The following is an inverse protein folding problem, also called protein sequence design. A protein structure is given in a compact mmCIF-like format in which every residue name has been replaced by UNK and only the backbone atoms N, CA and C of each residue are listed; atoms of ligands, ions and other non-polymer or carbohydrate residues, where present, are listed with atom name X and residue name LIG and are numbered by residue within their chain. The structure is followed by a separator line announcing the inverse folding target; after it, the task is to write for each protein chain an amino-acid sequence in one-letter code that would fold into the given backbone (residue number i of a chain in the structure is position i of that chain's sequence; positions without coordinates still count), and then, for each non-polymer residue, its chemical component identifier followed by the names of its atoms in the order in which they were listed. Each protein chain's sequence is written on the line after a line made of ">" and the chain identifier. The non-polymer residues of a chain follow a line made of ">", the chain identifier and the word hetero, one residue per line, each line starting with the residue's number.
data_IF_723359625822
#
_entry.id   IF_723359625822
#
_cell.length_a   1.000
_cell.length_b   1.000
_cell.length_c   1.000
_cell.angle_alpha   90.00
_cell.angle_beta   90.00
_cell.angle_gamma   90.00
#
_symmetry.space_group_name_H-M   'P 1'
#
loop_
_entity.id
_entity.type
_entity.pdbx_description
1 polymer ?
#
# COMPACT_ATOMS: atom_id res chain seq x y z
N UNK A 1 5.94 -3.02 3.94
CA UNK A 1 6.09 -3.34 3.21
C UNK A 1 5.16 -1.77 2.16
N UNK A 2 4.63 -1.29 2.38
CA UNK A 2 3.37 -0.52 2.16
C UNK A 2 4.54 0.80 1.24
N UNK A 3 6.12 0.95 1.24
CA UNK A 3 6.76 1.73 0.49
C UNK A 3 6.26 1.05 -0.76
N UNK A 4 6.45 -0.22 -1.34
CA UNK A 4 6.69 -0.94 -2.56
C UNK A 4 5.28 -0.34 -3.64
N UNK A 5 4.17 0.25 -2.81
CA UNK A 5 3.29 0.77 -3.74
C UNK A 5 3.08 1.96 -4.04
N UNK A 6 4.70 2.71 -3.70
CA UNK A 6 5.20 3.81 -4.58
C UNK A 6 5.51 3.79 -5.42
N UNK A 7 5.77 2.26 -6.01
CA UNK A 7 6.36 2.32 -7.86
C UNK A 7 5.37 2.65 -8.84
N UNK A 8 3.71 2.06 -8.07
CA UNK A 8 2.92 2.59 -9.00
C UNK A 8 1.95 4.36 -8.85
N UNK A 9 2.08 4.45 -10.17
CA UNK A 9 0.87 6.02 -9.73
C UNK A 9 -0.27 6.19 -8.75
N UNK A 10 -0.62 7.20 -8.75
CA UNK A 10 -1.56 7.94 -7.75
C UNK A 10 -3.14 6.76 -7.94
N UNK A 11 -3.40 6.30 -9.47
CA UNK A 11 -4.80 6.10 -9.56
C UNK A 11 -4.04 4.29 -10.49
N UNK A 12 -3.40 4.12 -10.45
CA UNK A 12 -2.92 2.63 -10.07
C UNK A 12 -3.07 2.01 -8.28
N UNK A 13 -2.36 3.18 -7.89
CA UNK A 13 -2.32 2.63 -6.44
C UNK A 13 -3.36 2.37 -5.67
N UNK A 14 -4.21 3.66 -6.08
CA UNK A 14 -6.37 3.03 -5.38
C UNK A 14 -6.80 2.01 -5.88
N UNK A 15 -6.33 1.65 -7.63
CA UNK A 15 -7.38 0.71 -7.99
C UNK A 15 -6.71 -0.52 -7.41
N UNK A 16 -4.99 -1.01 -6.92
CA UNK A 16 -4.61 -1.79 -6.42
C UNK A 16 -5.02 -2.23 -5.14
N UNK A 17 -5.49 -1.10 -4.09
CA UNK A 17 -5.92 -0.98 -2.81
C UNK A 17 -7.06 -1.28 -2.75
N UNK A 18 -8.13 -1.01 -4.02
CA UNK A 18 -9.62 -1.02 -3.63
C UNK A 18 -9.67 -2.89 -3.88
N UNK A 19 -9.02 -3.22 -5.16
CA UNK A 19 -9.45 -4.19 -6.08
C UNK A 19 -8.36 -5.51 -5.49
N UNK A 20 -7.21 -5.43 -4.91
CA UNK A 20 -6.15 -6.27 -4.65
C UNK A 20 -6.31 -6.77 -2.94
N UNK A 21 -6.47 -5.51 -2.47
CA UNK A 21 -5.83 -5.47 -1.01
C UNK A 21 -7.62 -5.84 -0.37
N UNK A 22 -8.14 -4.38 -0.62
CA UNK A 22 -9.46 -4.65 -0.19
C UNK A 22 -10.73 -5.98 -0.26
N UNK A 23 -10.48 -6.19 -2.03
CA UNK A 23 -11.49 -7.29 -2.71
C UNK A 23 -12.68 -6.77 -3.25
N UNK A 24 -12.61 -5.26 -2.94
CA UNK A 24 -14.12 -4.83 -3.33
C UNK A 24 -14.00 -5.17 -4.92
N UNK A 25 -15.31 -5.75 -6.01
CA UNK A 25 -15.45 -6.20 -6.73
C UNK A 25 -15.54 -4.96 -7.93
N UNK A 26 -15.36 -5.20 -9.38
CA UNK A 26 -14.93 -4.68 -10.17
C UNK A 26 -16.20 -3.51 -10.44
N UNK A 27 -17.64 -3.56 -9.64
CA UNK A 27 -19.11 -3.02 -9.77
C UNK A 27 -18.67 -1.60 -8.66
N UNK A 28 -17.94 -2.11 -7.32
CA UNK A 28 -17.60 -1.08 -6.64
C UNK A 28 -16.42 -0.69 -6.59
N UNK A 29 -15.61 -0.99 -7.05
CA UNK A 29 -14.36 -0.52 -7.55
C UNK A 29 -14.52 0.54 -8.60
N UNK A 30 -14.92 0.49 -9.19
CA UNK A 30 -15.38 1.07 -10.89
C UNK A 30 -16.24 2.56 -10.50
N UNK A 31 -17.41 2.06 -9.48
CA UNK A 31 -17.84 3.41 -8.60
C UNK A 31 -17.57 4.17 -8.30
N UNK A 32 -16.51 3.14 -7.17
CA UNK A 32 -16.01 4.64 -6.58
C UNK A 32 -14.78 5.33 -7.33
N UNK A 33 -14.46 4.49 -8.16
CA UNK A 33 -13.06 5.25 -9.12
C UNK A 33 -13.96 5.87 -10.28
N UNK A 34 -15.34 6.57 -10.18
CA UNK A 34 -15.76 6.96 -11.61
C UNK A 34 -15.57 6.52 -13.07
N UNK A 35 -15.31 5.09 -12.83
CA UNK A 35 -15.07 4.51 -14.53
C UNK A 35 -15.79 3.40 -14.53
N UNK A 36 -15.50 2.68 -16.09
CA UNK A 36 -16.47 1.59 -16.40
C UNK A 36 -15.71 0.18 -15.78
N UNK A 37 -16.58 -0.55 -15.31
CA UNK A 37 -16.28 -2.20 -15.20
C UNK A 37 -15.53 -2.14 -15.78
N UNK A 38 -14.95 -2.59 -17.03
CA UNK A 38 -13.79 -2.96 -18.17
C UNK A 38 -12.82 -2.10 -17.61
N UNK A 39 -13.18 -0.47 -17.52
CA UNK A 39 -11.67 0.22 -17.55
C UNK A 39 -10.96 -0.49 -16.26
N UNK A 40 -11.96 -0.34 -15.03
CA UNK A 40 -11.09 -0.67 -13.54
C UNK A 40 -10.27 -2.21 -13.65
N UNK A 41 -11.13 -3.23 -14.29
CA UNK A 41 -10.80 -4.72 -14.30
C UNK A 41 -9.49 -4.88 -14.99
N UNK A 42 -8.95 -3.82 -16.23
CA UNK A 42 -8.26 -3.67 -17.27
C UNK A 42 -6.67 -2.51 -16.18
N UNK A 43 -7.51 -1.67 -15.65
CA UNK A 43 -6.45 -0.83 -14.97
C UNK A 43 -5.85 -1.71 -13.75
N UNK A 44 -6.35 -2.77 -13.28
CA UNK A 44 -6.20 -3.45 -11.80
C UNK A 44 -5.18 -4.37 -12.16
N UNK A 45 -5.49 -5.03 -13.56
CA UNK A 45 -4.44 -5.67 -14.11
C UNK A 45 -3.46 -5.60 -14.20
N UNK A 46 -2.98 -4.18 -14.74
CA UNK A 46 -2.07 -3.50 -15.35
C UNK A 46 -0.95 -3.02 -14.07
N UNK A 47 -2.08 -2.60 -13.05
CA UNK A 47 -1.41 -2.19 -11.41
C UNK A 47 -0.44 -3.50 -10.84
N UNK A 48 -1.41 -4.37 -10.47
CA UNK A 48 -0.48 -5.81 -10.37
C UNK A 48 0.58 -5.91 -11.17
N UNK A 49 0.60 -6.11 -12.58
CA UNK A 49 1.90 -6.68 -13.03
C UNK A 49 2.63 -5.68 -12.87
N UNK A 50 2.65 -4.15 -12.87
CA UNK A 50 3.77 -3.40 -12.46
C UNK A 50 4.08 -3.66 -11.29
N UNK A 51 3.35 -3.55 -10.10
CA UNK A 51 4.31 -4.08 -8.62
C UNK A 51 4.88 -5.35 -8.98
N UNK A 52 4.41 -6.31 -9.37
CA UNK A 52 4.94 -7.80 -9.68
C UNK A 52 6.06 -7.40 -10.72
N UNK A 53 6.34 -7.07 -11.46
CA UNK A 53 7.23 -7.06 -12.28
C UNK A 53 8.75 -5.86 -11.33
N UNK A 54 8.22 -4.80 -11.00
CA UNK A 54 8.95 -4.02 -9.62
C UNK A 54 9.72 -5.31 -8.72
N UNK A 55 9.04 -6.17 -7.74
CA UNK A 55 9.13 -6.63 -6.69
C UNK A 55 9.91 -8.22 -7.26
N UNK A 56 9.72 -8.77 -8.20
CA UNK A 56 10.35 -9.62 -8.75
C UNK A 56 11.77 -9.49 -9.13
N UNK A 57 11.85 -8.00 -9.12
CA UNK A 57 13.36 -7.59 -9.81
C UNK A 57 14.40 -7.16 -8.35
N UNK A 58 13.41 -6.78 -7.59
CA UNK A 58 14.14 -5.72 -6.29
C UNK A 58 13.90 -5.62 -5.01
N UNK A 59 13.00 -7.17 -5.02
CA UNK A 59 12.54 -7.37 -3.65
C UNK A 59 13.12 -8.50 -3.11
N UNK A 60 13.88 -7.99 -2.14
CA UNK A 60 14.75 -9.95 -1.60
C UNK A 60 13.30 -10.29 -0.70
N UNK A 61 12.29 -10.35 -0.23
CA UNK A 61 11.24 -11.07 0.50
C UNK A 61 10.38 -12.02 -0.89
N UNK A 62 10.53 -11.39 -1.93
CA UNK A 62 10.12 -12.16 -2.93
C UNK A 62 11.00 -13.09 -3.63
N UNK A 63 11.99 -12.54 -3.57
CA UNK A 63 12.68 -13.45 -4.57
C UNK A 63 14.42 -13.32 -3.77
N UNK A 64 14.98 -14.41 -3.34
CA UNK A 64 15.72 -14.10 -2.17
C UNK A 64 17.42 -13.70 -2.77
N UNK A 65 17.27 -13.78 -4.07
CA UNK A 65 18.61 -13.46 -5.03
C UNK A 65 18.24 -11.85 -5.17
N UNK A 66 17.41 -11.20 -4.89
CA UNK A 66 17.68 -9.65 -5.13
C UNK A 66 18.46 -9.35 -3.74
N UNK A 67 18.58 -7.86 -4.09
CA UNK A 67 19.95 -7.21 -3.08
C UNK A 67 18.79 -6.13 -1.91
N UNK A 68 17.87 -5.97 -2.00
CA UNK A 68 16.97 -5.29 -1.45
C UNK A 68 16.67 -6.28 0.14
N UNK A 69 17.11 -5.75 1.49
CA UNK A 69 17.05 -6.09 2.90
C UNK A 69 15.88 -5.55 3.81
N UNK A 70 15.04 -5.36 4.05
CA UNK A 70 14.18 -4.85 4.92
C UNK A 70 14.06 -4.39 5.89
N UNK A 71 15.43 -5.20 6.74
CA UNK A 71 15.85 -5.26 7.86
C UNK A 71 17.05 -4.05 8.02
N UNK A 72 17.68 -4.21 6.89
CA UNK A 72 18.78 -3.53 6.61
C UNK A 72 18.72 -2.22 6.14
N UNK A 73 17.69 -1.69 5.48
CA UNK A 73 17.13 -0.67 5.11
C UNK A 73 16.60 0.21 6.33
N UNK A 74 15.55 -0.26 7.04
CA UNK A 74 14.81 -0.11 8.48
C UNK A 74 15.96 0.19 9.36
N UNK A 75 17.39 -0.22 9.64
CA UNK A 75 18.29 -0.04 10.46
C UNK A 75 18.94 0.97 9.59
N UNK A 76 19.26 1.18 8.55
CA UNK A 76 19.52 3.04 7.81
C UNK A 76 18.70 4.10 8.34
N UNK A 77 17.49 3.76 8.08
CA UNK A 77 16.69 4.81 8.56
C UNK A 77 16.53 4.99 10.01
N UNK A 78 17.04 3.86 10.63
CA UNK A 78 16.60 4.31 12.50
C UNK A 78 17.94 5.45 12.53
N UNK A 79 19.00 5.14 12.26
CA UNK A 79 20.30 5.99 12.26
C UNK A 79 20.28 7.29 11.67
N UNK A 80 19.82 7.03 10.42
CA UNK A 80 19.10 8.61 10.15
C UNK A 80 18.08 9.80 10.80
N UNK A 81 17.81 8.56 11.95
CA UNK A 81 16.14 9.30 12.18
C UNK A 81 15.23 9.47 11.67
N UNK A 82 14.94 9.32 10.76
CA UNK A 82 13.47 8.75 9.96
C UNK A 82 12.31 7.91 10.41
N UNK A 83 12.93 6.90 11.29
CA UNK A 83 12.47 5.88 12.14
C UNK A 83 12.82 5.69 13.64
N UNK A 84 11.89 6.81 14.55
CA UNK A 84 12.60 5.68 15.90
C UNK A 84 11.67 4.49 16.04
N UNK A 85 12.82 3.78 17.14
CA UNK A 85 12.85 2.30 16.83
C UNK A 85 11.70 2.52 18.02
N UNK A 86 11.41 3.30 19.18
CA UNK A 86 10.82 3.17 20.36
C UNK A 86 9.40 3.54 20.01
N UNK A 87 9.21 4.65 19.34
CA UNK A 87 8.38 5.53 18.98
C UNK A 87 7.58 5.30 17.68
N UNK A 88 6.74 4.31 17.39
CA UNK A 88 6.48 3.42 16.24
C UNK A 88 4.73 4.08 16.14
N UNK A 89 4.99 5.79 15.29
CA UNK A 89 3.77 5.86 14.52
C UNK A 89 2.88 5.31 13.85
N UNK A 90 3.12 4.30 13.34
CA UNK A 90 2.27 3.89 12.40
C UNK A 90 1.85 2.23 12.67
N UNK A 91 1.96 1.76 13.86
CA UNK A 91 1.78 0.59 14.08
C UNK A 91 1.25 0.61 15.49
N UNK A 92 0.72 1.79 16.37
CA UNK A 92 -0.61 2.30 17.44
C UNK A 92 -1.95 1.46 16.96
N UNK A 93 -2.40 0.69 17.78
CA UNK A 93 -4.18 0.41 17.67
C UNK A 93 -4.38 -0.56 16.67
N UNK A 94 -3.51 -1.72 15.81
CA UNK A 94 -3.87 -2.62 14.71
C UNK A 94 -5.35 -3.20 15.46
N UNK A 95 -6.61 -2.84 14.68
CA UNK A 95 -7.78 -3.19 15.16
C UNK A 95 -7.67 -4.70 14.60
N UNK A 96 -7.14 -5.27 13.31
CA UNK A 96 -7.20 -6.58 12.64
C UNK A 96 -5.98 -6.66 11.53
N UNK A 97 -6.09 -7.40 11.08
CA UNK A 97 -5.52 -7.63 9.53
C UNK A 97 -6.57 -7.14 8.24
N UNK A 98 -5.35 -6.79 7.16
CA UNK A 98 -6.64 -6.51 6.22
C UNK A 98 -6.60 -7.87 5.80
N UNK A 99 -6.86 -9.23 6.02
CA UNK A 99 -7.55 -10.40 6.01
C UNK A 99 -8.77 -10.30 6.21
N UNK A 100 -8.89 -10.05 7.50
CA UNK A 100 -9.71 -10.04 8.86
C UNK A 100 -10.89 -8.72 8.99
N UNK A 101 -10.55 -7.77 7.65
CA UNK A 101 -11.38 -7.05 6.86
C UNK A 101 -12.16 -6.67 5.73
N UNK A 102 -11.44 -7.54 4.96
CA UNK A 102 -11.68 -7.96 3.32
C UNK A 102 -12.67 -9.29 3.15
N UNK A 103 -14.13 -9.27 2.73
CA UNK A 103 -14.82 -10.11 2.63
C UNK A 103 -13.98 -11.27 1.94
N UNK A 104 -14.67 -12.59 1.78
CA UNK A 104 -14.17 -13.43 1.34
C UNK A 104 -14.79 -13.95 0.05
N UNK A 105 -13.86 -14.04 -0.82
CA UNK A 105 -14.25 -14.19 -2.28
C UNK A 105 -13.42 -15.20 -2.81
N UNK A 106 -13.55 -15.93 -3.79
CA UNK A 106 -12.94 -17.53 -4.44
C UNK A 106 -12.43 -16.77 -5.12
N UNK A 107 -10.97 -17.87 -5.61
CA UNK A 107 -10.09 -17.76 -6.54
C UNK A 107 -10.45 -17.22 -8.13
N UNK A 108 -10.77 -16.01 -8.57
CA UNK A 108 -11.17 -16.21 -9.89
C UNK A 108 -9.68 -15.72 -10.59
N UNK A 109 -8.54 -15.61 -9.80
CA UNK A 109 -7.40 -14.95 -10.99
C UNK A 109 -6.09 -16.38 -10.53
N UNK A 110 -6.30 -17.51 -11.07
CA UNK A 110 -5.34 -18.54 -11.48
C UNK A 110 -4.18 -18.21 -12.14
N UNK A 111 -3.42 -17.58 -11.42
CA UNK A 111 -2.02 -17.65 -11.94
C UNK A 111 -1.01 -17.67 -10.48
N UNK A 112 -0.38 -19.26 -10.67
CA UNK A 112 0.72 -19.50 -9.25
C UNK A 112 1.06 -18.16 -8.67
N UNK A 113 1.83 -17.56 -9.09
CA UNK A 113 3.13 -16.64 -9.05
C UNK A 113 2.18 -15.52 -8.56
N UNK A 114 0.59 -15.41 -8.19
CA UNK A 114 -0.09 -14.15 -7.52
C UNK A 114 -0.11 -13.95 -6.04
N UNK A 115 -0.19 -15.48 -5.31
CA UNK A 115 -0.65 -15.93 -4.50
C UNK A 115 0.34 -15.37 -3.17
N UNK A 116 1.49 -15.20 -3.55
CA UNK A 116 2.53 -15.15 -2.47
C UNK A 116 2.57 -13.20 -2.25
N UNK A 117 2.84 -13.24 -3.14
CA UNK A 117 2.38 -11.54 -3.25
C UNK A 117 1.36 -10.73 -2.49
N UNK A 118 0.35 -11.29 -2.94
CA UNK A 118 -0.96 -10.78 -2.09
C UNK A 118 -1.07 -10.93 -0.56
N UNK A 119 -0.32 -12.28 -0.33
CA UNK A 119 -0.57 -12.21 1.35
C UNK A 119 0.63 -11.54 2.08
N UNK A 120 1.78 -11.71 1.55
CA UNK A 120 3.13 -10.70 2.01
C UNK A 120 1.94 -9.52 2.70
N UNK A 121 0.76 -8.31 1.50
CA UNK A 121 0.62 -7.23 1.55
C UNK A 121 -0.93 -7.30 2.88
N UNK A 122 -1.61 -8.34 2.69
CA UNK A 122 -3.22 -8.84 3.32
C UNK A 122 -2.63 -9.14 4.70
N UNK A 123 -1.59 -9.78 4.73
CA UNK A 123 -1.22 -9.86 6.45
C UNK A 123 -0.49 -8.64 7.23
N UNK A 124 -0.66 -7.15 6.64
CA UNK A 124 -0.12 -6.39 7.16
C UNK A 124 -1.08 -5.12 8.21
N UNK A 125 -0.96 -5.03 9.34
CA UNK A 125 -1.74 -4.41 10.51
C UNK A 125 -2.82 -3.65 9.15
N UNK A 126 -4.25 -3.38 9.44
CA UNK A 126 -4.85 -2.61 9.35
C UNK A 126 -5.84 -1.53 10.83
N UNK A 127 -5.05 -0.85 10.42
CA UNK A 127 -4.92 0.17 11.43
C UNK A 127 -6.64 1.07 11.66
N UNK A 128 -6.66 1.59 13.17
CA UNK A 128 -7.78 2.23 13.44
C UNK A 128 -7.80 3.90 12.65
N UNK A 129 -8.14 4.48 12.43
CA UNK A 129 -8.18 5.99 11.71
C UNK A 129 -8.47 6.56 12.79
N UNK A 130 -7.23 6.92 13.31
CA UNK A 130 -7.45 7.92 14.84
C UNK A 130 -8.09 9.15 14.77
N UNK A 131 -8.60 9.86 15.26
CA UNK A 131 -9.11 11.32 15.31
C UNK A 131 -8.38 12.40 15.26
N UNK A 132 -6.76 11.72 14.91
CA UNK A 132 -5.80 12.65 14.57
C UNK A 132 -6.07 13.37 13.06
N UNK A 133 -7.00 13.11 12.78
CA UNK A 133 -7.61 14.34 11.43
C UNK A 133 -7.07 15.51 11.42
N UNK A 134 -7.67 15.97 12.73
CA UNK A 134 -7.41 17.52 12.96
C UNK A 134 -6.57 17.93 13.06
N UNK A 135 -5.31 17.08 13.78
CA UNK A 135 -4.13 16.95 13.81
C UNK A 135 -2.95 17.10 12.82
N UNK A 136 -3.29 15.96 11.74
CA UNK A 136 -2.89 15.77 10.26
C UNK A 136 -3.40 17.15 9.65
N UNK A 137 -4.68 17.78 9.43
CA UNK A 137 -4.93 18.88 8.63
C UNK A 137 -4.21 20.04 8.97
N UNK A 138 -4.33 20.35 10.82
CA UNK A 138 -3.18 21.49 11.11
C UNK A 138 -1.81 21.20 10.68
N UNK A 139 -1.05 19.52 11.13
CA UNK A 139 -0.13 20.08 10.22
C UNK A 139 -0.23 19.76 8.33
N UNK A 140 -0.34 19.59 7.71
CA UNK A 140 -0.27 20.30 5.97
C UNK A 140 -1.08 21.34 6.26
N UNK A 141 -1.57 22.11 6.55
CA UNK A 141 -1.85 23.45 6.60
C UNK A 141 -0.67 24.49 7.10
N UNK A 142 0.28 23.88 7.78
CA UNK A 142 1.45 24.71 8.58
C UNK A 142 2.36 25.01 7.40
N UNK A 143 2.75 26.48 7.11
CA UNK A 143 3.31 27.28 6.39
C UNK A 143 4.81 26.22 6.53
N UNK A 144 5.28 25.72 7.30
CA UNK A 144 6.62 24.87 7.33
C UNK A 144 6.34 23.40 6.16
N UNK A 145 5.23 22.64 6.34
CA UNK A 145 4.88 21.61 5.82
C UNK A 145 4.90 21.63 4.64
N UNK A 146 4.26 23.38 3.58
CA UNK A 146 3.93 23.64 2.46
C UNK A 146 5.17 24.20 1.68
N UNK A 147 6.00 24.81 2.65
CA UNK A 147 7.97 24.91 2.42
C UNK A 147 8.20 23.89 1.86
N UNK A 148 8.34 23.08 2.78
CA UNK A 148 8.84 21.56 2.60
C UNK A 148 8.78 20.66 1.57
N UNK A 149 7.41 20.96 0.96
CA UNK A 149 7.36 19.61 0.35
C UNK A 149 6.50 20.88 -1.30
N UNK A 150 6.88 22.24 -1.32
CA UNK A 150 6.94 22.84 -2.15
C UNK A 150 5.27 22.69 -2.79
N UNK A 151 4.01 22.71 -1.84
CA UNK A 151 2.62 22.74 -2.18
C UNK A 151 2.10 24.50 -2.20
N UNK A 152 3.08 25.10 -2.15
CA UNK A 152 2.46 27.04 -2.44
C UNK A 152 1.92 26.68 -3.67
N UNK A 153 0.63 26.68 -4.21
CA UNK A 153 -0.03 26.77 -5.16
C UNK A 153 -1.06 28.20 -4.82
#
# INVERSE_FOLDING_TARGET
>A
MKAMLLCLDREQRLIYILGELFEFTDAIGAEIMEMTRENFRIKLHRARQHLYNFMDHKCGLVNQKNPCRCARKTAGFIKMGFVDPVKLHFQRDAIASINAAAGEKVEAYTGEVLHGYRELFRSHPFLKADDQLSGIRKLLDSDTFRKTFNLDH
#
